data_IF_622664246463
#
_entry.id   IF_622664246463
#
_cell.length_a   1.000
_cell.length_b   1.000
_cell.length_c   1.000
_cell.angle_alpha   90.00
_cell.angle_beta   90.00
_cell.angle_gamma   90.00
#
_symmetry.space_group_name_H-M   'P 1'
#
loop_
_entity.id
_entity.type
_entity.pdbx_description
1 polymer ?
#
# COMPACT_ATOMS: atom_id res chain seq x y z
N UNK A 1 20.00 2.40 -72.44
CA UNK A 1 18.53 2.12 -71.93
C UNK A 1 18.20 2.48 -70.84
N UNK A 2 19.10 3.20 -70.33
CA UNK A 2 18.35 4.61 -70.61
C UNK A 2 16.86 5.27 -70.42
N UNK A 3 15.89 5.52 -68.77
CA UNK A 3 15.57 6.40 -69.12
C UNK A 3 15.18 7.09 -67.28
N UNK A 4 16.26 8.31 -67.40
CA UNK A 4 15.80 9.33 -67.20
C UNK A 4 14.41 10.54 -67.10
N UNK A 5 14.14 10.31 -65.71
CA UNK A 5 14.56 12.10 -65.53
C UNK A 5 13.19 12.50 -65.83
N UNK A 6 12.58 12.93 -64.54
CA UNK A 6 11.56 14.32 -64.28
C UNK A 6 11.48 14.93 -62.70
N UNK A 7 12.90 15.35 -62.57
CA UNK A 7 12.44 16.50 -61.36
C UNK A 7 11.10 17.81 -62.13
N UNK A 8 10.44 18.51 -61.14
CA UNK A 8 10.08 19.04 -60.83
C UNK A 8 8.66 19.00 -60.04
N UNK A 9 8.76 19.84 -58.96
CA UNK A 9 8.79 21.57 -58.75
C UNK A 9 8.61 22.03 -57.63
N UNK A 10 9.21 23.11 -57.02
CA UNK A 10 8.83 24.06 -55.73
C UNK A 10 7.62 24.22 -55.60
N UNK A 11 6.94 24.48 -54.91
CA UNK A 11 5.65 25.84 -54.55
C UNK A 11 5.76 25.86 -52.88
N UNK A 12 6.42 27.07 -52.63
CA UNK A 12 6.43 27.88 -51.82
C UNK A 12 5.11 28.43 -51.21
N UNK A 13 4.76 27.88 -50.53
CA UNK A 13 3.14 28.93 -49.93
C UNK A 13 3.46 29.78 -49.34
N UNK A 14 4.03 30.97 -48.96
CA UNK A 14 3.64 32.23 -48.08
C UNK A 14 2.66 32.78 -48.30
N UNK A 15 1.58 32.68 -47.37
CA UNK A 15 0.23 33.48 -46.90
C UNK A 15 0.59 34.08 -44.95
N UNK A 16 1.26 34.84 -44.87
CA UNK A 16 0.16 36.25 -44.41
C UNK A 16 -1.12 35.73 -43.51
N UNK A 17 -0.77 36.17 -42.48
CA UNK A 17 -2.13 37.20 -41.49
C UNK A 17 -2.48 36.42 -40.13
N UNK A 18 -1.64 36.59 -39.00
CA UNK A 18 -1.73 36.49 -37.85
C UNK A 18 -2.75 37.78 -37.66
N UNK A 19 -4.09 37.28 -36.91
CA UNK A 19 -5.00 38.11 -36.35
C UNK A 19 -4.04 38.83 -34.95
N UNK A 20 -3.56 40.33 -34.46
CA UNK A 20 -3.33 40.68 -33.13
C UNK A 20 -4.34 40.42 -32.59
N UNK A 21 -4.03 39.77 -31.42
CA UNK A 21 -5.31 39.01 -29.98
C UNK A 21 -4.79 40.76 -29.53
N UNK A 22 -5.90 41.78 -29.36
CA UNK A 22 -5.88 42.44 -28.35
C UNK A 22 -6.25 42.09 -26.89
N UNK A 23 -4.29 42.99 -26.25
CA UNK A 23 -4.21 42.83 -24.91
C UNK A 23 -5.64 42.44 -23.92
N UNK A 24 -6.18 41.37 -23.32
CA UNK A 24 -7.34 42.03 -22.92
C UNK A 24 -6.71 42.68 -21.49
N UNK A 25 -7.72 43.70 -20.44
CA UNK A 25 -6.92 44.34 -19.69
C UNK A 25 -6.81 43.45 -18.37
N UNK A 26 -5.59 43.92 -17.41
CA UNK A 26 -4.99 43.05 -16.13
C UNK A 26 -6.44 43.19 -15.29
N UNK A 27 -6.80 42.09 -14.29
CA UNK A 27 -7.93 41.80 -13.56
C UNK A 27 -7.49 43.10 -12.57
N UNK A 28 -8.79 43.84 -11.48
CA UNK A 28 -8.40 44.52 -11.21
C UNK A 28 -7.82 43.85 -9.31
N UNK A 29 -7.01 44.33 -9.07
CA UNK A 29 -6.67 43.77 -7.39
C UNK A 29 -7.50 43.29 -6.71
N UNK A 30 -7.93 41.70 -6.20
CA UNK A 30 -8.74 41.74 -5.08
C UNK A 30 -8.70 42.25 -3.99
N UNK A 31 -9.96 42.69 -3.15
CA UNK A 31 -9.87 43.21 -1.63
C UNK A 31 -9.44 42.65 -0.73
N UNK A 32 -7.83 43.75 -0.26
CA UNK A 32 -7.30 42.50 0.94
C UNK A 32 -8.50 42.63 1.82
N UNK A 33 -7.71 40.95 2.74
CA UNK A 33 -9.02 40.79 3.27
C UNK A 33 -8.55 41.52 5.24
N UNK A 34 -9.67 42.31 5.29
CA UNK A 34 -9.84 43.44 6.79
C UNK A 34 -8.93 42.26 7.66
N UNK A 35 -8.00 42.48 8.80
CA UNK A 35 -6.91 42.26 9.15
C UNK A 35 -7.86 42.55 10.61
N UNK A 36 -8.61 40.99 11.73
CA UNK A 36 -9.13 41.43 12.16
C UNK A 36 -8.56 42.17 13.60
N UNK A 37 -9.41 42.61 14.27
CA UNK A 37 -8.94 44.15 15.48
C UNK A 37 -8.53 42.64 16.47
N UNK A 38 -7.90 41.87 16.96
CA UNK A 38 -7.75 41.45 17.92
C UNK A 38 -8.28 42.27 19.63
N UNK A 39 -9.40 42.02 20.02
CA UNK A 39 -10.17 42.58 21.31
C UNK A 39 -8.85 41.95 22.13
N UNK A 40 -8.53 42.81 23.35
CA UNK A 40 -7.80 42.49 24.35
C UNK A 40 -8.64 41.03 24.98
N UNK A 41 -7.88 40.30 25.12
CA UNK A 41 -8.04 39.12 25.90
C UNK A 41 -7.99 39.33 27.46
N UNK A 42 -8.70 39.04 28.36
CA UNK A 42 -9.20 39.65 29.65
C UNK A 42 -7.96 38.53 30.38
N UNK A 43 -7.13 38.70 30.80
CA UNK A 43 -6.29 37.40 31.78
C UNK A 43 -7.54 36.53 32.47
N UNK A 44 -7.12 35.39 31.91
CA UNK A 44 -7.35 34.23 33.03
C UNK A 44 -7.07 34.23 34.66
N UNK A 45 -7.64 34.19 35.31
CA UNK A 45 -7.80 33.55 36.69
C UNK A 45 -6.55 32.87 36.83
N UNK A 46 -5.41 32.70 37.62
CA UNK A 46 -4.46 31.69 37.48
C UNK A 46 -5.20 30.97 38.66
N UNK A 47 -5.35 29.63 38.32
CA UNK A 47 -5.58 28.38 39.05
C UNK A 47 -4.68 28.51 39.75
N UNK A 48 -5.65 27.91 41.37
CA UNK A 48 -4.70 27.62 42.77
C UNK A 48 -3.80 26.47 42.68
N UNK A 49 -2.74 26.54 43.79
CA UNK A 49 -1.85 25.63 43.28
C UNK A 49 -2.71 24.08 43.31
N UNK A 50 -2.83 23.00 42.74
CA UNK A 50 -2.92 21.99 43.01
C UNK A 50 -1.99 21.34 43.82
N UNK A 51 -2.17 20.73 45.24
CA UNK A 51 -1.95 19.54 45.88
C UNK A 51 -1.39 18.55 45.33
N UNK A 52 -0.31 18.04 45.36
CA UNK A 52 0.97 17.22 44.38
C UNK A 52 0.03 16.01 44.97
N UNK A 53 -0.63 15.42 44.03
CA UNK A 53 -1.21 13.94 44.01
C UNK A 53 -0.36 12.85 44.05
N UNK A 54 -1.25 12.56 44.91
CA UNK A 54 -0.27 11.18 45.18
C UNK A 54 0.40 10.54 44.36
N UNK A 55 1.82 10.19 44.24
CA UNK A 55 2.79 9.84 43.07
C UNK A 55 2.16 8.04 43.25
N UNK A 56 1.83 8.19 41.75
CA UNK A 56 1.49 6.91 41.20
C UNK A 56 2.07 5.60 41.60
N UNK A 57 1.65 4.60 41.91
CA UNK A 57 1.77 3.42 42.60
C UNK A 57 3.47 2.64 41.64
N UNK A 58 4.46 2.60 41.73
CA UNK A 58 5.25 2.18 40.35
C UNK A 58 5.11 1.37 39.51
N UNK A 59 5.01 1.49 38.50
CA UNK A 59 4.38 0.60 37.47
C UNK A 59 4.93 -1.13 37.90
N UNK A 60 4.51 -1.70 37.95
CA UNK A 60 4.88 -3.66 38.77
C UNK A 60 5.56 -4.39 37.26
N UNK A 61 5.51 -2.92 36.06
CA UNK A 61 5.77 -3.74 34.73
C UNK A 61 7.40 -3.52 34.56
N UNK A 62 8.16 -4.32 33.64
CA UNK A 62 9.41 -4.95 33.00
C UNK A 62 10.07 -2.97 32.31
N UNK A 63 10.72 -2.47 32.69
CA UNK A 63 11.05 -1.34 31.94
C UNK A 63 11.40 -1.38 30.40
N UNK A 64 11.20 -0.25 29.66
CA UNK A 64 11.36 -0.97 28.24
C UNK A 64 12.56 -0.99 27.59
N UNK A 65 13.98 -0.43 28.86
CA UNK A 65 15.12 -0.33 28.64
C UNK A 65 15.54 -1.29 28.96
N UNK A 66 15.45 -2.37 29.68
CA UNK A 66 15.17 -3.45 30.59
C UNK A 66 15.13 -4.84 29.50
N UNK A 67 14.15 -4.51 28.28
CA UNK A 67 14.01 -5.60 27.46
C UNK A 67 14.75 -5.75 26.51
N UNK A 68 15.14 -6.74 26.26
CA UNK A 68 16.46 -7.29 25.16
C UNK A 68 15.76 -8.12 24.13
N UNK A 69 16.22 -8.13 22.95
CA UNK A 69 16.17 -9.18 21.63
C UNK A 69 16.72 -10.60 22.20
N UNK A 70 15.48 -11.71 22.05
CA UNK A 70 15.76 -12.71 21.96
C UNK A 70 15.16 -13.12 23.59
N UNK A 71 14.76 -12.33 24.59
CA UNK A 71 13.90 -12.54 25.76
C UNK A 71 12.62 -12.89 25.61
N UNK A 72 11.89 -13.95 26.84
CA UNK A 72 10.84 -14.05 26.93
C UNK A 72 9.97 -12.92 27.47
N UNK A 73 8.95 -12.50 26.89
CA UNK A 73 7.96 -11.39 28.09
C UNK A 73 6.57 -12.28 27.86
N UNK A 74 5.64 -11.98 29.42
CA UNK A 74 4.28 -12.20 29.33
C UNK A 74 3.98 -10.78 29.39
N UNK A 75 3.02 -10.49 28.48
CA UNK A 75 1.52 -9.80 28.89
C UNK A 75 1.00 -9.51 29.55
N UNK A 76 1.17 -9.01 30.60
CA UNK A 76 0.13 -8.39 31.93
C UNK A 76 -1.43 -8.28 31.20
N UNK A 77 -1.56 -7.98 30.23
CA UNK A 77 -3.31 -7.72 29.83
C UNK A 77 -3.65 -8.90 28.55
N UNK A 78 -2.94 -9.86 28.63
CA UNK A 78 -3.35 -11.55 27.53
C UNK A 78 -2.74 -12.31 28.29
N UNK A 79 -1.91 -12.58 29.37
CA UNK A 79 -1.53 -13.43 29.44
C UNK A 79 -0.28 -14.37 28.59
N UNK A 80 0.08 -14.11 27.85
CA UNK A 80 0.28 -14.74 27.06
C UNK A 80 1.79 -14.33 27.08
N UNK A 81 2.93 -15.33 26.91
CA UNK A 81 4.52 -15.27 26.75
C UNK A 81 4.95 -15.15 25.09
N UNK A 82 5.69 -14.19 24.89
CA UNK A 82 6.08 -14.00 23.83
C UNK A 82 7.73 -13.79 23.67
N UNK A 83 8.10 -13.69 22.58
CA UNK A 83 9.53 -13.75 22.63
C UNK A 83 9.89 -12.48 21.69
N UNK A 84 10.84 -12.08 22.31
CA UNK A 84 11.30 -10.29 21.45
C UNK A 84 12.21 -10.70 20.44
N UNK A 85 11.50 -10.04 19.19
CA UNK A 85 12.10 -10.27 18.07
C UNK A 85 12.96 -8.93 17.61
N UNK A 86 12.47 -7.85 18.52
CA UNK A 86 13.41 -6.13 17.94
C UNK A 86 12.30 -5.70 18.83
N UNK A 87 13.34 -4.69 18.87
CA UNK A 87 12.84 -2.92 19.57
C UNK A 87 12.82 -1.65 18.73
N UNK A 88 11.87 -0.95 18.63
CA UNK A 88 11.43 0.44 17.36
C UNK A 88 10.98 1.39 18.53
N UNK A 89 11.59 1.61 18.84
CA UNK A 89 11.13 3.48 19.88
C UNK A 89 10.51 2.51 21.11
N UNK A 90 9.27 3.06 21.17
CA UNK A 90 8.02 2.59 21.87
C UNK A 90 7.59 1.65 21.70
N UNK A 91 8.30 0.55 20.23
CA UNK A 91 7.57 -0.38 19.68
C UNK A 91 8.14 -1.48 20.27
N UNK A 92 7.53 -2.88 20.53
CA UNK A 92 8.16 -4.34 21.46
C UNK A 92 7.47 -4.66 20.04
N UNK A 93 8.36 -5.43 19.11
CA UNK A 93 8.05 -6.57 18.14
C UNK A 93 7.95 -7.93 18.63
N UNK A 94 7.38 -8.69 18.52
CA UNK A 94 7.14 -9.97 19.32
C UNK A 94 6.85 -11.12 18.57
N UNK A 95 7.24 -12.53 19.03
CA UNK A 95 6.35 -13.68 18.45
C UNK A 95 5.61 -14.27 19.40
N UNK A 96 4.66 -14.89 18.75
CA UNK A 96 4.09 -15.87 19.69
C UNK A 96 4.24 -17.80 19.82
N UNK A 97 4.20 -18.28 20.38
CA UNK A 97 4.00 -19.71 20.54
C UNK A 97 3.96 -20.17 19.00
N UNK A 98 2.66 -19.54 17.92
CA UNK A 98 2.60 -19.91 16.76
C UNK A 98 3.39 -19.54 15.56
N UNK A 99 4.40 -18.72 16.11
CA UNK A 99 5.54 -18.19 15.51
C UNK A 99 4.73 -16.44 14.78
N UNK A 100 3.65 -16.55 15.03
CA UNK A 100 2.92 -14.95 14.62
C UNK A 100 3.91 -14.01 15.41
N UNK A 101 4.27 -12.73 14.43
CA UNK A 101 4.88 -11.77 14.85
C UNK A 101 3.83 -10.72 15.37
N UNK A 102 3.88 -9.78 16.39
CA UNK A 102 3.09 -9.00 16.59
C UNK A 102 3.55 -7.64 16.93
N UNK A 103 3.18 -6.67 17.18
CA UNK A 103 4.11 -5.54 17.41
C UNK A 103 2.89 -4.71 18.37
N UNK A 104 3.60 -4.51 19.88
CA UNK A 104 2.69 -3.89 20.93
C UNK A 104 3.46 -2.30 21.18
N UNK A 105 2.32 -1.36 21.57
CA UNK A 105 3.14 0.07 22.00
C UNK A 105 3.32 -0.25 23.42
N UNK A 106 5.00 -0.01 23.94
CA UNK A 106 5.00 -0.58 25.34
C UNK A 106 4.72 0.71 26.02
N UNK A 107 3.82 0.42 27.36
CA UNK A 107 2.65 0.74 28.16
C UNK A 107 3.41 0.29 29.78
N UNK A 108 3.86 -0.35 29.87
CA UNK A 108 4.93 -1.05 31.20
C UNK A 108 3.54 -2.42 31.16
N UNK A 109 3.28 -3.31 30.25
CA UNK A 109 2.31 -3.94 30.35
C UNK A 109 3.15 -5.47 30.35
N UNK A 110 4.41 -5.30 30.41
CA UNK A 110 5.05 -6.48 30.25
C UNK A 110 6.02 -7.09 31.22
N UNK A 111 5.86 -8.44 31.83
CA UNK A 111 6.66 -9.05 32.81
C UNK A 111 7.33 -10.10 32.13
N UNK A 112 8.65 -10.55 33.38
CA UNK A 112 9.26 -11.81 32.98
C UNK A 112 8.72 -12.73 33.13
N UNK A 113 8.05 -14.15 32.08
CA UNK A 113 7.35 -15.26 32.44
C UNK A 113 8.33 -15.60 33.91
N UNK A 114 7.33 -16.60 34.66
CA UNK A 114 8.21 -17.55 35.39
C UNK A 114 9.23 -18.79 34.94
N UNK A 115 9.94 -19.62 35.54
CA UNK A 115 10.98 -20.58 35.10
C UNK A 115 9.84 -21.70 34.41
N UNK A 116 9.04 -21.88 34.74
CA UNK A 116 7.68 -23.01 34.94
C UNK A 116 7.38 -22.54 33.30
N UNK A 117 6.69 -21.05 32.88
CA UNK A 117 6.17 -20.63 32.02
C UNK A 117 7.14 -20.52 30.93
N UNK A 118 8.58 -20.13 31.19
CA UNK A 118 9.50 -20.48 30.35
C UNK A 118 9.52 -21.62 29.43
N UNK A 119 9.82 -22.42 30.66
CA UNK A 119 10.38 -23.76 30.18
C UNK A 119 9.05 -24.43 28.96
N UNK A 120 7.61 -24.07 29.67
CA UNK A 120 6.11 -24.69 28.37
C UNK A 120 6.30 -23.78 27.19
N UNK A 121 6.86 -22.60 26.85
CA UNK A 121 6.88 -21.69 25.56
C UNK A 121 8.15 -22.45 24.87
N UNK A 122 9.34 -23.22 25.85
CA UNK A 122 10.59 -24.17 24.75
C UNK A 122 9.78 -25.09 24.15
N UNK A 123 8.89 -26.17 25.09
CA UNK A 123 8.20 -27.58 24.71
C UNK A 123 7.15 -27.41 24.03
N UNK A 124 6.58 -26.29 24.09
CA UNK A 124 5.36 -26.09 22.70
C UNK A 124 5.74 -25.19 21.70
N UNK A 125 7.21 -25.34 21.20
CA UNK A 125 7.73 -24.92 20.07
C UNK A 125 6.61 -25.60 18.86
N UNK A 126 5.17 -25.40 18.75
CA UNK A 126 4.71 -25.97 17.83
C UNK A 126 5.54 -26.00 16.47
N UNK A 127 6.09 -27.27 15.86
CA UNK A 127 6.49 -27.02 14.77
C UNK A 127 5.15 -26.43 13.83
N UNK A 128 5.98 -25.76 12.63
CA UNK A 128 4.49 -24.49 12.38
C UNK A 128 3.85 -25.40 11.63
N UNK A 129 2.23 -25.57 12.12
CA UNK A 129 1.39 -26.46 11.50
C UNK A 129 1.41 -26.31 10.32
N UNK A 130 1.48 -27.29 9.78
CA UNK A 130 1.30 -27.11 8.05
C UNK A 130 -0.09 -26.63 8.01
N UNK A 131 0.04 -25.32 6.94
CA UNK A 131 -1.17 -24.64 6.75
C UNK A 131 -2.34 -25.54 6.68
N UNK A 132 -3.08 -26.22 7.15
CA UNK A 132 -4.58 -26.58 6.38
C UNK A 132 -4.67 -25.74 5.78
N UNK A 133 -4.69 -26.07 4.54
CA UNK A 133 -5.47 -25.31 3.41
C UNK A 133 -6.81 -25.47 3.49
N UNK A 134 -7.31 -24.64 4.68
CA UNK A 134 -8.42 -24.67 4.92
C UNK A 134 -9.54 -24.56 3.02
N UNK A 135 -9.83 -24.95 2.54
CA UNK A 135 -10.61 -24.91 1.78
C UNK A 135 -11.51 -23.62 1.71
N UNK A 136 -11.39 -22.71 0.89
CA UNK A 136 -12.17 -21.10 0.76
C UNK A 136 -13.30 -21.93 0.46
N UNK A 137 -13.99 -21.37 1.40
CA UNK A 137 -15.35 -21.37 1.58
C UNK A 137 -16.14 -21.05 0.09
N UNK A 138 -16.60 -21.56 -0.71
CA UNK A 138 -17.08 -21.22 -2.21
C UNK A 138 -18.16 -19.74 -2.02
N UNK A 139 -18.76 -19.53 -1.24
CA UNK A 139 -19.63 -18.18 -1.01
C UNK A 139 -18.30 -17.18 -1.22
N UNK A 140 -17.46 -17.15 -0.59
CA UNK A 140 -15.91 -16.19 -0.68
C UNK A 140 -15.77 -15.82 -1.82
N UNK A 141 -15.35 -16.87 -2.40
CA UNK A 141 -14.79 -16.60 -3.88
C UNK A 141 -15.90 -16.26 -4.55
N UNK A 142 -16.88 -16.47 -4.85
CA UNK A 142 -18.40 -16.06 -5.48
C UNK A 142 -18.31 -14.50 -5.14
N UNK A 143 -18.28 -13.76 -3.66
CA UNK A 143 -18.41 -12.59 -3.45
C UNK A 143 -17.85 -11.74 -4.60
N UNK A 144 -16.33 -12.62 -3.96
CA UNK A 144 -14.87 -11.63 -5.05
C UNK A 144 -14.84 -11.59 -6.39
N UNK A 145 -15.43 -12.54 -7.01
CA UNK A 145 -15.75 -12.52 -8.38
C UNK A 145 -17.22 -11.91 -9.04
N UNK A 146 -18.37 -11.45 -8.02
CA UNK A 146 -19.25 -10.67 -7.72
C UNK A 146 -18.98 -9.45 -8.11
N UNK A 147 -18.13 -9.13 -7.05
CA UNK A 147 -17.45 -7.52 -6.56
C UNK A 147 -16.49 -7.20 -7.54
N UNK A 148 -16.19 -8.02 -8.41
CA UNK A 148 -14.96 -7.67 -9.93
C UNK A 148 -16.10 -7.36 -10.89
N UNK A 149 -17.14 -8.32 -11.35
CA UNK A 149 -17.90 -8.12 -12.19
C UNK A 149 -18.42 -6.23 -12.00
N UNK A 150 -19.18 -6.48 -10.58
CA UNK A 150 -19.19 -5.27 -10.43
C UNK A 150 -18.70 -3.94 -10.81
N UNK A 151 -17.18 -3.87 -10.31
CA UNK A 151 -16.17 -3.05 -10.90
C UNK A 151 -16.38 -2.86 -12.18
N UNK A 152 -16.50 -4.40 -13.28
CA UNK A 152 -16.34 -3.47 -14.56
C UNK A 152 -17.26 -3.25 -15.44
N UNK A 153 -18.38 -3.25 -15.13
CA UNK A 153 -19.71 -2.85 -15.18
C UNK A 153 -19.67 -0.73 -14.56
N UNK A 154 -18.98 -0.40 -13.34
CA UNK A 154 -18.57 0.87 -13.29
C UNK A 154 -17.76 1.29 -13.83
N UNK A 155 -16.47 0.51 -14.28
CA UNK A 155 -15.66 1.37 -15.38
C UNK A 155 -16.28 1.38 -16.59
N UNK A 156 -17.15 0.66 -17.38
CA UNK A 156 -17.69 0.12 -18.66
C UNK A 156 -18.67 2.06 -18.75
N UNK A 157 -19.52 2.28 -17.32
CA UNK A 157 -19.48 3.65 -17.40
C UNK A 157 -19.41 5.00 -17.43
N UNK A 158 -17.82 4.48 -17.22
CA UNK A 158 -16.88 5.77 -17.10
C UNK A 158 -16.50 6.46 -18.76
N UNK A 159 -16.62 7.51 -19.04
CA UNK A 159 -16.26 7.96 -20.24
C UNK A 159 -14.35 7.77 -20.69
N UNK A 160 -13.91 7.23 -21.89
CA UNK A 160 -13.12 6.79 -21.81
C UNK A 160 -12.17 6.49 -21.13
N UNK A 161 -13.09 4.83 -20.69
CA UNK A 161 -12.58 3.70 -20.12
C UNK A 161 -12.25 2.78 -21.24
N UNK A 162 -12.05 1.79 -21.24
CA UNK A 162 -11.72 0.58 -21.62
C UNK A 162 -12.19 -0.95 -20.33
N UNK A 163 -12.94 -0.93 -20.40
CA UNK A 163 -13.22 -2.48 -19.11
C UNK A 163 -12.18 -3.56 -19.66
N UNK A 164 -12.34 -3.82 -21.34
CA UNK A 164 -12.36 -5.30 -22.19
C UNK A 164 -10.77 -5.10 -21.87
N UNK A 165 -10.02 -3.87 -22.29
CA UNK A 165 -8.95 -3.79 -22.10
C UNK A 165 -7.98 -4.13 -20.59
N UNK A 166 -8.93 -3.15 -19.66
CA UNK A 166 -8.71 -3.70 -18.14
C UNK A 166 -9.17 -5.58 -18.03
N UNK A 167 -10.06 -5.67 -18.15
CA UNK A 167 -10.06 -7.10 -18.15
C UNK A 167 -9.03 -8.19 -18.45
N UNK A 168 -8.80 -8.12 -19.83
CA UNK A 168 -7.40 -8.55 -20.24
C UNK A 168 -6.26 -8.17 -19.66
N UNK A 169 -5.99 -7.33 -19.37
CA UNK A 169 -5.05 -6.70 -18.52
C UNK A 169 -4.85 -7.83 -17.10
N UNK A 170 -5.79 -7.54 -16.71
CA UNK A 170 -6.22 -8.18 -15.53
C UNK A 170 -6.05 -9.86 -15.00
N UNK A 171 -6.75 -10.45 -16.17
CA UNK A 171 -6.38 -12.11 -16.50
C UNK A 171 -4.76 -12.43 -16.74
N UNK A 172 -4.14 -11.44 -17.47
CA UNK A 172 -2.88 -11.54 -17.75
C UNK A 172 -2.06 -11.76 -16.48
N UNK A 173 -2.31 -10.90 -15.69
CA UNK A 173 -1.68 -10.62 -14.24
C UNK A 173 -2.24 -11.53 -13.12
N UNK A 174 -3.27 -12.09 -13.34
CA UNK A 174 -3.85 -13.47 -12.41
C UNK A 174 -3.09 -14.49 -13.08
N UNK A 175 -2.14 -14.82 -14.51
CA UNK A 175 -1.44 -15.99 -14.96
C UNK A 175 0.00 -15.59 -14.35
N UNK A 176 0.04 -14.70 -13.47
CA UNK A 176 0.92 -14.19 -12.92
C UNK A 176 1.51 -14.64 -11.71
N UNK A 177 0.46 -14.49 -10.75
CA UNK A 177 0.01 -14.33 -9.44
C UNK A 177 -0.42 -15.92 -9.27
N UNK A 178 -1.39 -16.25 -9.92
CA UNK A 178 -2.50 -17.38 -9.77
C UNK A 178 -3.90 -16.82 -9.49
N UNK A 179 -4.72 -17.94 -10.13
CA UNK A 179 -5.98 -17.08 -10.21
C UNK A 179 -6.77 -18.07 -8.83
N UNK A 180 -6.85 -17.67 -7.62
CA UNK A 180 -7.38 -18.12 -6.62
C UNK A 180 -7.95 -17.44 -5.34
N UNK A 181 -9.40 -17.06 -6.03
CA UNK A 181 -9.99 -15.73 -5.99
C UNK A 181 -10.35 -15.81 -3.91
N UNK A 182 -9.98 -15.16 -3.16
CA UNK A 182 -9.45 -15.19 -1.78
C UNK A 182 -8.15 -15.89 -1.19
N UNK A 183 -7.39 -15.63 -1.98
CA UNK A 183 -5.85 -15.80 -1.73
C UNK A 183 -4.91 -15.30 -2.46
N UNK A 184 -4.93 -15.88 -4.02
CA UNK A 184 -3.92 -14.88 -4.55
C UNK A 184 -4.27 -13.59 -5.09
N UNK A 185 -5.49 -13.08 -4.67
CA UNK A 185 -6.15 -12.09 -5.17
C UNK A 185 -7.49 -11.59 -4.40
N UNK A 186 -7.99 -10.40 -4.12
CA UNK A 186 -9.26 -9.84 -3.54
C UNK A 186 -9.65 -8.72 -4.28
N UNK A 187 -11.04 -8.75 -3.81
CA UNK A 187 -11.50 -7.22 -4.33
C UNK A 187 -11.20 -6.61 -2.72
N UNK A 188 -10.80 -5.22 -2.65
CA UNK A 188 -9.88 -4.66 -1.39
C UNK A 188 -10.82 -3.72 -1.53
N UNK A 189 -12.04 -3.61 -0.03
CA UNK A 189 -13.14 -2.55 0.05
C UNK A 189 -12.10 -1.44 0.41
N UNK A 190 -12.26 0.38 0.52
CA UNK A 190 -11.41 1.18 -0.35
C UNK A 190 -12.85 2.01 0.64
N UNK A 191 -12.31 3.00 1.55
CA UNK A 191 -13.16 3.81 2.13
C UNK A 191 -13.92 4.89 1.42
N UNK A 192 -14.72 5.30 0.81
CA UNK A 192 -15.19 6.12 0.32
C UNK A 192 -14.74 6.13 -1.45
N UNK A 193 -13.88 5.25 -2.05
CA UNK A 193 -13.97 4.44 -3.29
C UNK A 193 -14.36 3.71 -3.67
N UNK A 194 -13.96 3.48 -4.90
CA UNK A 194 -14.64 1.65 -5.47
C UNK A 194 -13.88 0.68 -5.11
N UNK A 195 -14.37 -0.59 -5.16
CA UNK A 195 -13.37 -2.16 -4.31
C UNK A 195 -12.41 -1.58 -5.54
N UNK A 196 -10.81 -2.70 -5.08
CA UNK A 196 -10.15 -2.43 -6.07
C UNK A 196 -9.69 -4.06 -5.98
N UNK A 197 -9.20 -4.65 -7.00
CA UNK A 197 -8.58 -5.88 -7.30
C UNK A 197 -7.29 -5.72 -6.50
N UNK A 198 -6.40 -6.27 -5.70
CA UNK A 198 -5.51 -6.60 -5.31
C UNK A 198 -4.80 -7.89 -5.25
N UNK A 199 -4.02 -7.80 -5.97
CA UNK A 199 -2.88 -9.51 -6.17
C UNK A 199 -2.34 -9.54 -4.86
N UNK A 200 -2.16 -10.56 -4.64
CA UNK A 200 -1.37 -10.74 -2.92
C UNK A 200 -0.39 -12.33 -3.43
N UNK A 201 0.80 -12.09 -2.74
CA UNK A 201 2.01 -13.12 -1.81
C UNK A 201 2.10 -13.56 -1.10
N UNK A 202 2.34 -14.73 -1.09
CA UNK A 202 2.75 -15.60 0.46
C UNK A 202 4.38 -15.37 0.49
N UNK A 203 4.60 -15.06 1.60
CA UNK A 203 5.64 -15.22 1.99
C UNK A 203 5.98 -16.04 2.21
N UNK A 204 7.36 -16.84 1.35
CA UNK A 204 8.17 -17.89 1.96
C UNK A 204 8.33 -17.60 3.50
N UNK A 205 9.16 -16.69 3.97
CA UNK A 205 9.63 -16.58 5.45
C UNK A 205 8.72 -16.58 6.51
N UNK A 206 7.69 -15.91 6.27
CA UNK A 206 6.63 -15.53 7.05
C UNK A 206 5.47 -16.51 6.30
N UNK A 207 5.52 -17.43 6.34
CA UNK A 207 3.98 -18.16 5.71
C UNK A 207 2.56 -16.60 5.28
N UNK A 208 3.05 -15.22 5.69
CA UNK A 208 1.60 -14.72 5.60
C UNK A 208 1.35 -13.94 4.51
N UNK A 209 0.09 -13.81 3.77
CA UNK A 209 -0.29 -13.13 2.73
C UNK A 209 -0.66 -11.89 2.68
N UNK A 210 0.60 -11.10 2.03
CA UNK A 210 0.63 -9.43 1.80
C UNK A 210 0.09 -9.21 0.44
N UNK A 211 -0.72 -8.09 0.42
CA UNK A 211 -0.88 -7.16 -0.72
C UNK A 211 0.14 -6.50 -1.06
N UNK A 212 0.25 -7.21 -2.82
CA UNK A 212 1.61 -6.46 -3.75
C UNK A 212 1.20 -5.79 -4.52
N UNK A 213 0.64 -6.22 -5.37
CA UNK A 213 -0.72 -5.02 -6.46
C UNK A 213 -1.70 -4.83 -6.24
N UNK A 214 -2.24 -3.38 -6.24
CA UNK A 214 -3.95 -3.13 -6.13
C UNK A 214 -3.63 -2.19 -7.90
N UNK A 215 -4.87 -2.64 -8.65
CA UNK A 215 -5.27 -2.00 -9.92
C UNK A 215 -6.33 -1.15 -9.59
N UNK A 216 -6.77 0.51 -9.45
CA UNK A 216 -7.63 1.16 -9.53
C UNK A 216 -8.06 1.29 -11.30
N UNK A 217 -8.94 1.15 -11.09
CA UNK A 217 -9.82 1.42 -12.40
C UNK A 217 -11.12 2.03 -12.65
N UNK A 218 -10.65 3.19 -12.90
CA UNK A 218 -11.82 4.12 -13.53
C UNK A 218 -11.57 4.97 -14.74
N UNK A 219 -11.32 6.10 -15.16
CA UNK A 219 -11.57 6.40 -16.75
C UNK A 219 -9.72 5.99 -16.88
N UNK A 220 -8.70 6.01 -15.73
CA UNK A 220 -7.38 4.96 -16.60
C UNK A 220 -7.09 4.38 -15.22
N UNK A 221 -6.65 3.47 -15.33
CA UNK A 221 -5.47 2.42 -14.92
C UNK A 221 -4.61 2.57 -14.15
N UNK A 222 -4.92 2.50 -12.93
CA UNK A 222 -3.73 3.46 -11.65
C UNK A 222 -2.98 1.97 -11.09
N UNK A 223 -1.75 1.21 -11.01
CA UNK A 223 -1.38 0.37 -10.93
C UNK A 223 -0.31 0.94 -9.50
N UNK A 224 -0.59 -0.03 -8.36
CA UNK A 224 0.22 0.43 -7.29
C UNK A 224 1.09 -0.89 -6.41
N UNK A 225 2.19 -0.67 -6.61
CA UNK A 225 2.89 -1.66 -5.89
C UNK A 225 3.03 -0.99 -4.36
N UNK A 226 3.22 -2.15 -3.85
CA UNK A 226 3.90 -1.76 -1.94
C UNK A 226 5.24 -2.14 -2.37
N UNK A 227 5.98 -1.32 -1.63
CA UNK A 227 7.42 -0.97 -1.96
C UNK A 227 7.86 -1.90 -0.90
N UNK A 228 7.42 -2.99 -0.18
CA UNK A 228 8.32 -3.88 0.87
C UNK A 228 7.97 -5.57 -0.18
N UNK A 229 7.54 -5.63 -1.29
CA UNK A 229 7.45 -6.29 -2.13
C UNK A 229 8.64 -6.31 -3.69
N UNK A 230 8.91 -5.02 -3.70
CA UNK A 230 9.49 -4.53 -4.80
C UNK A 230 11.12 -5.60 -4.17
N UNK A 231 11.78 -6.24 -5.49
CA UNK A 231 13.23 -7.26 -5.14
C UNK A 231 14.13 -5.90 -4.92
N UNK A 232 15.30 -5.73 -4.11
CA UNK A 232 15.99 -4.90 -3.46
C UNK A 232 17.07 -4.47 -4.90
N UNK A 233 17.22 -5.80 -5.51
CA UNK A 233 18.06 -6.02 -6.77
C UNK A 233 17.70 -4.58 -8.27
N UNK A 234 16.43 -4.80 -7.87
CA UNK A 234 15.96 -4.45 -9.44
C UNK A 234 14.90 -2.80 -8.53
N UNK A 235 15.02 -2.37 -7.55
CA UNK A 235 14.48 -1.62 -6.75
C UNK A 235 14.34 -0.26 -7.93
N UNK A 236 15.28 0.42 -8.77
CA UNK A 236 15.61 1.39 -9.09
C UNK A 236 14.97 1.33 -10.95
N UNK A 237 14.73 -0.31 -10.88
CA UNK A 237 13.96 -0.32 -12.42
C UNK A 237 12.69 -0.74 -12.09
N UNK A 238 12.05 -0.87 -10.54
CA UNK A 238 10.85 -0.85 -10.07
C UNK A 238 10.38 0.40 -10.05
N UNK A 239 10.87 1.80 -9.60
CA UNK A 239 10.87 2.90 -9.49
C UNK A 239 10.92 3.55 -10.78
N UNK A 240 11.70 3.17 -11.40
CA UNK A 240 11.35 3.99 -12.67
C UNK A 240 10.11 3.53 -13.96
N UNK A 241 9.26 2.49 -13.19
CA UNK A 241 8.15 2.25 -14.39
C UNK A 241 7.00 2.67 -13.31
N UNK A 242 7.18 3.14 -11.69
CA UNK A 242 6.91 3.81 -10.83
C UNK A 242 6.29 4.79 -10.56
N UNK A 243 6.57 5.95 -11.15
CA UNK A 243 7.84 7.27 -10.67
C UNK A 243 6.60 7.68 -9.46
N UNK A 244 5.62 7.54 -9.07
CA UNK A 244 4.72 8.16 -8.01
C UNK A 244 5.20 7.72 -6.49
N UNK A 245 6.02 7.98 -5.85
CA UNK A 245 6.37 7.73 -5.07
C UNK A 245 6.09 7.92 -3.61
N UNK A 246 4.95 8.27 -3.81
CA UNK A 246 4.34 8.77 -2.01
C UNK A 246 3.30 8.10 -2.09
N UNK A 247 2.67 7.09 -2.67
CA UNK A 247 1.47 6.17 -2.76
C UNK A 247 1.16 5.55 -1.18
N UNK A 248 -0.13 5.45 -0.82
CA UNK A 248 -0.40 4.88 0.55
C UNK A 248 0.50 5.22 1.66
N UNK A 249 0.87 6.81 1.97
CA UNK A 249 1.29 7.19 2.53
C UNK A 249 2.60 6.79 2.86
N UNK A 250 3.40 6.92 1.60
CA UNK A 250 5.00 6.33 1.02
C UNK A 250 5.24 5.23 1.14
N UNK A 251 4.30 4.27 1.55
CA UNK A 251 4.32 2.49 1.16
C UNK A 251 4.59 1.78 -0.23
N UNK A 252 3.73 2.25 -0.77
CA UNK A 252 3.57 2.27 -2.27
C UNK A 252 3.99 3.09 -3.42
N UNK A 253 4.65 2.18 -4.34
CA UNK A 253 4.83 3.51 -6.06
C UNK A 253 3.48 3.05 -6.46
N UNK A 254 3.54 4.04 -7.70
CA UNK A 254 2.60 3.48 -8.36
C UNK A 254 2.35 4.40 -9.71
N UNK A 255 1.93 4.13 -10.61
CA UNK A 255 1.36 4.63 -12.57
C UNK A 255 0.23 4.84 -12.84
N UNK A 256 -0.02 5.61 -13.44
CA UNK A 256 -1.56 5.99 -13.89
C UNK A 256 -1.06 6.25 -15.67
N UNK A 257 -1.96 5.24 -16.08
CA UNK A 257 -1.90 4.97 -17.24
C UNK A 257 -3.30 5.53 -17.75
N UNK A 258 -3.59 5.73 -18.95
CA UNK A 258 -4.69 5.79 -19.93
C UNK A 258 -4.86 4.65 -20.29
N UNK A 259 -6.14 3.99 -20.30
CA UNK A 259 -6.67 3.20 -21.79
C UNK A 259 -6.09 2.70 -22.81
N UNK A 260 -6.25 3.98 -23.59
CA UNK A 260 -5.78 3.88 -24.88
C UNK A 260 -4.26 4.07 -24.93
N UNK A 261 -3.35 4.41 -23.76
CA UNK A 261 -1.91 3.91 -23.82
C UNK A 261 -1.20 2.50 -23.08
N UNK A 262 -2.46 1.70 -22.44
CA UNK A 262 -2.24 0.76 -22.75
C UNK A 262 -2.10 -0.54 -23.94
N UNK A 263 -1.11 -0.28 -24.53
CA UNK A 263 -0.79 -1.37 -25.33
C UNK A 263 0.40 -2.60 -24.86
N UNK A 264 -0.08 -3.64 -25.96
CA UNK A 264 0.84 -4.82 -25.62
C UNK A 264 2.02 -4.70 -24.82
N UNK A 265 3.19 -3.60 -25.64
CA UNK A 265 4.27 -3.82 -24.86
C UNK A 265 4.44 -2.64 -23.26
N UNK A 266 4.00 -2.37 -23.44
CA UNK A 266 3.00 -1.40 -22.16
C UNK A 266 2.54 -2.98 -20.98
N UNK A 267 1.49 -3.87 -21.21
CA UNK A 267 1.01 -4.77 -20.70
C UNK A 267 2.38 -5.61 -20.23
N UNK A 268 3.16 -6.00 -21.37
CA UNK A 268 4.11 -6.89 -21.24
C UNK A 268 5.46 -6.34 -19.87
N UNK A 269 5.88 -5.14 -20.33
CA UNK A 269 6.96 -4.40 -19.19
C UNK A 269 6.00 -4.67 -17.93
N UNK A 270 5.33 -4.35 -17.98
CA UNK A 270 4.45 -4.46 -16.15
C UNK A 270 4.61 -6.02 -16.04
N UNK A 271 4.07 -6.86 -16.50
CA UNK A 271 3.71 -8.14 -16.31
C UNK A 271 5.30 -8.72 -16.14
N UNK A 272 6.25 -8.37 -16.71
CA UNK A 272 7.64 -8.38 -16.57
C UNK A 272 8.05 -8.26 -15.06
N UNK A 273 7.49 -7.04 -14.64
CA UNK A 273 8.20 -6.51 -13.15
C UNK A 273 7.05 -7.42 -11.81
N UNK A 274 5.69 -7.73 -12.58
CA UNK A 274 5.36 -8.37 -11.63
C UNK A 274 6.07 -9.83 -11.52
N UNK A 275 6.23 -10.38 -12.85
CA UNK A 275 6.99 -11.94 -12.30
C UNK A 275 8.54 -11.62 -11.45
N UNK A 276 9.24 -10.36 -11.88
CA UNK A 276 10.35 -10.25 -10.80
C UNK A 276 10.18 -10.26 -9.50
N UNK A 277 8.75 -9.23 -9.16
CA UNK A 277 8.06 -9.23 -7.99
C UNK A 277 7.95 -10.94 -7.42
N UNK A 278 6.78 -11.47 -7.87
CA UNK A 278 6.97 -13.08 -7.73
C UNK A 278 8.05 -14.08 -7.25
N UNK A 279 9.09 -13.77 -7.92
CA UNK A 279 10.22 -14.34 -7.79
C UNK A 279 10.82 -14.05 -6.80
N UNK A 280 11.31 -13.24 -6.46
CA UNK A 280 12.21 -12.40 -5.36
C UNK A 280 11.41 -12.72 -3.82
N UNK A 281 10.13 -12.06 -3.52
CA UNK A 281 8.69 -12.22 -2.49
C UNK A 281 8.65 -14.12 -2.28
N UNK A 282 8.93 -14.94 -3.33
CA UNK A 282 8.66 -16.30 -3.17
C UNK A 282 10.25 -17.14 -2.58
N UNK A 283 11.29 -16.39 -3.71
CA UNK A 283 12.84 -16.63 -2.56
C UNK A 283 13.23 -16.86 -1.13
#
# INVERSE_FOLDING_TARGET
>A
MENEDLAKESQTQTQDGAPAQAAAPAPAPAPQPEVPTQQPVEPEPQPAPVSPEPAAPAPSGLQLEDIKPGELLKNLKDENIYKVTGLSGRKVLVRDLLAAERVFLYVGQFERPSEDEAGEFDLKRVKPAEPKVSKVAPELAKKELDAFASLLEAVRQNPGSDADKFAAFWKQALEVFGDDPTMTWRMRANKGLQPSPTLRLRSSKTHRWRDAVMLWAMEKVTIIVSKEVCPETDREACRALFPDDNEAYGKAISVTIPYRDLDEAKVKTYLDCFRLIVKAFSA
#
